data_IF_524575129891
#
_entry.id   IF_524575129891
#
_cell.length_a   1.000
_cell.length_b   1.000
_cell.length_c   1.000
_cell.angle_alpha   90.00
_cell.angle_beta   90.00
_cell.angle_gamma   90.00
#
_symmetry.space_group_name_H-M   'P 1'
#
loop_
_entity.id
_entity.type
_entity.pdbx_description
1 polymer ?
#
# COMPACT_ATOMS: atom_id res chain seq x y z
N UNK A 1 0.94 12.77 6.45
CA UNK A 1 -0.05 11.99 5.59
C UNK A 1 -0.11 10.74 5.95
N UNK A 2 -1.20 10.04 6.28
CA UNK A 2 -1.36 8.65 7.15
C UNK A 2 -1.38 7.38 5.95
N UNK A 3 -1.43 6.44 6.46
CA UNK A 3 -1.17 5.25 5.76
C UNK A 3 -2.62 5.28 4.85
N UNK A 4 -3.85 5.41 4.65
CA UNK A 4 -5.33 5.23 4.60
C UNK A 4 -5.13 6.21 3.41
N UNK A 5 -4.66 7.60 3.87
CA UNK A 5 -4.31 8.25 2.22
C UNK A 5 -3.86 8.05 1.35
N UNK A 6 -2.49 7.16 1.54
CA UNK A 6 -1.58 7.24 0.77
C UNK A 6 -1.99 6.29 -0.20
N UNK A 7 -3.00 5.03 0.51
CA UNK A 7 -3.52 3.69 -0.31
C UNK A 7 -4.59 4.37 -1.00
N UNK A 8 -5.25 5.13 -0.91
CA UNK A 8 -6.49 6.24 -1.44
C UNK A 8 -5.49 6.70 -2.38
N UNK A 9 -4.35 6.91 -2.85
CA UNK A 9 -3.70 7.93 -3.90
C UNK A 9 -2.86 6.61 -4.66
N UNK A 10 -2.84 5.62 -4.35
CA UNK A 10 -2.29 4.56 -5.14
C UNK A 10 -3.48 3.83 -5.95
N UNK A 11 -4.85 3.40 -5.21
CA UNK A 11 -6.15 2.94 -5.76
C UNK A 11 -6.40 3.64 -6.79
N UNK A 12 -6.55 5.10 -6.61
CA UNK A 12 -6.87 6.47 -7.58
C UNK A 12 -6.08 5.83 -8.85
N UNK A 13 -5.30 5.86 -8.99
CA UNK A 13 -4.29 5.79 -9.76
C UNK A 13 -3.81 4.63 -10.67
N UNK A 14 -4.65 4.48 -11.63
CA UNK A 14 -4.37 2.59 -12.28
C UNK A 14 -2.86 2.41 -12.74
N UNK A 15 -2.04 3.13 -12.55
CA UNK A 15 -0.76 2.22 -12.91
C UNK A 15 -0.14 2.42 -11.74
N UNK A 16 -0.57 2.77 -10.46
CA UNK A 16 -0.19 2.35 -9.31
C UNK A 16 0.32 0.75 -8.53
N UNK A 17 1.25 0.30 -8.41
CA UNK A 17 1.25 -0.55 -8.46
C UNK A 17 1.41 -1.39 -6.63
N UNK A 18 2.16 -0.22 -6.01
CA UNK A 18 2.34 -0.32 -4.33
C UNK A 18 2.49 0.42 -3.87
N UNK A 19 2.49 1.31 -2.60
CA UNK A 19 2.52 2.20 -1.82
C UNK A 19 3.02 1.92 -0.06
N UNK A 20 3.68 2.75 0.31
CA UNK A 20 4.35 2.81 1.73
C UNK A 20 4.44 4.41 1.89
N UNK A 21 3.67 4.27 3.70
CA UNK A 21 4.11 5.62 3.94
C UNK A 21 5.17 5.58 4.16
N UNK A 22 5.97 6.94 4.02
CA UNK A 22 7.46 7.42 4.02
C UNK A 22 7.67 8.63 5.48
N UNK A 23 8.07 8.80 6.46
CA UNK A 23 8.12 9.12 7.71
C UNK A 23 10.12 9.26 7.55
N UNK A 24 10.25 10.71 7.02
CA UNK A 24 11.94 11.22 7.17
C UNK A 24 11.88 12.04 8.60
N UNK A 25 12.43 11.59 9.47
CA UNK A 25 12.71 12.79 10.55
C UNK A 25 13.18 13.96 10.14
N UNK A 26 12.01 14.83 10.98
CA UNK A 26 12.31 16.19 10.30
C UNK A 26 12.52 16.79 8.89
N UNK A 27 11.98 15.61 8.33
CA UNK A 27 11.45 16.45 6.44
C UNK A 27 10.04 15.94 6.51
N UNK A 28 8.91 15.28 7.83
CA UNK A 28 7.60 15.38 7.19
C UNK A 28 7.52 13.74 7.02
N UNK A 29 6.29 13.62 6.81
CA UNK A 29 5.81 12.49 6.61
C UNK A 29 5.00 12.41 5.01
N UNK A 30 4.89 11.42 4.13
CA UNK A 30 4.81 11.27 2.79
C UNK A 30 3.92 9.70 2.46
N UNK A 31 4.08 10.04 1.17
CA UNK A 31 3.83 8.93 0.70
C UNK A 31 4.37 8.30 -1.02
N UNK A 32 5.03 7.35 -0.82
CA UNK A 32 5.93 6.33 -1.73
C UNK A 32 4.94 5.77 -2.62
N UNK A 33 4.83 5.98 -4.02
CA UNK A 33 4.12 5.13 -4.97
C UNK A 33 4.91 4.71 -6.15
N UNK A 34 4.71 3.02 -6.16
CA UNK A 34 5.38 2.47 -7.27
C UNK A 34 4.55 2.24 -8.48
N UNK A 35 5.48 2.24 -9.57
CA UNK A 35 4.74 2.03 -10.88
C UNK A 35 5.46 0.86 -11.60
N UNK A 36 4.69 -0.14 -12.42
CA UNK A 36 5.46 -1.19 -12.97
C UNK A 36 5.45 -2.66 -12.09
N UNK A 37 6.14 -2.82 -12.33
CA UNK A 37 6.85 -4.51 -11.78
C UNK A 37 7.72 -4.43 -10.39
N UNK A 38 7.34 -4.51 -9.20
CA UNK A 38 8.80 -4.66 -8.04
C UNK A 38 9.43 -6.02 -8.32
N UNK A 39 10.76 -5.30 -8.88
CA UNK A 39 11.99 -5.57 -8.25
C UNK A 39 13.08 -5.85 -7.26
N UNK A 40 13.48 -6.76 -6.65
CA UNK A 40 14.38 -6.39 -5.88
C UNK A 40 14.05 -6.06 -4.11
N UNK A 41 13.02 -7.09 -3.89
CA UNK A 41 11.87 -7.22 -3.00
C UNK A 41 12.67 -8.10 -1.68
N UNK A 42 12.87 -7.63 -0.82
CA UNK A 42 13.65 -8.59 -0.02
C UNK A 42 13.09 -8.25 0.97
N UNK A 43 13.05 -10.07 2.17
CA UNK A 43 12.27 -10.32 3.38
C UNK A 43 13.05 -9.92 4.46
N UNK A 44 13.62 -8.94 4.54
CA UNK A 44 14.58 -8.70 6.15
C UNK A 44 13.22 -7.89 6.68
N UNK A 45 13.07 -8.67 7.97
CA UNK A 45 12.14 -7.93 8.67
C UNK A 45 12.33 -7.13 9.99
N UNK A 46 13.26 -7.16 10.40
CA UNK A 46 14.08 -6.20 11.24
C UNK A 46 14.13 -4.97 11.13
N UNK A 47 13.62 -3.69 11.52
CA UNK A 47 13.28 -2.64 11.28
C UNK A 47 13.05 -2.13 9.56
N UNK A 48 12.41 -3.23 8.75
CA UNK A 48 12.23 -2.31 7.32
C UNK A 48 10.81 -2.05 7.44
N UNK A 49 10.56 -1.12 6.63
CA UNK A 49 9.21 -0.50 6.54
C UNK A 49 8.49 -1.07 5.54
N UNK A 50 6.64 -1.71 5.90
CA UNK A 50 5.75 -2.10 5.07
C UNK A 50 5.41 -1.57 3.83
N UNK A 51 5.37 -2.37 2.69
CA UNK A 51 4.84 -2.18 1.23
C UNK A 51 3.38 -2.78 1.73
N UNK A 52 2.59 -1.87 0.65
CA UNK A 52 1.41 -2.62 0.67
C UNK A 52 1.51 -2.33 -0.91
N UNK A 53 1.06 -4.02 -1.63
CA UNK A 53 1.04 -3.67 -2.85
C UNK A 53 -0.62 -4.39 -3.35
N UNK A 54 -0.68 -3.05 -4.74
CA UNK A 54 -2.05 -3.24 -4.87
C UNK A 54 -2.60 -4.53 -5.81
N UNK A 55 -3.89 -5.19 -5.50
CA UNK A 55 -4.19 -6.42 -5.94
C UNK A 55 -5.51 -6.33 -6.56
N UNK A 56 -6.18 -7.17 -6.93
CA UNK A 56 -7.24 -7.78 -7.58
C UNK A 56 -8.68 -7.92 -6.82
N UNK A 57 -9.45 -7.73 -6.35
CA UNK A 57 -10.43 -7.91 -5.28
C UNK A 57 -10.75 -9.36 -5.16
N UNK A 58 -10.81 -10.31 -6.35
CA UNK A 58 -10.57 -11.22 -6.41
C UNK A 58 -9.95 -12.17 -5.80
N UNK A 59 -8.66 -11.20 -5.49
CA UNK A 59 -7.63 -11.78 -5.00
C UNK A 59 -6.98 -11.94 -3.49
N UNK A 60 -8.00 -11.22 -3.17
CA UNK A 60 -8.04 -10.66 -1.81
C UNK A 60 -9.07 -11.59 -0.84
N UNK A 61 -8.43 -13.05 -0.94
CA UNK A 61 -9.39 -13.76 -0.21
C UNK A 61 -10.23 -13.18 0.78
N UNK A 62 -11.34 -14.33 0.79
CA UNK A 62 -12.42 -14.08 1.47
C UNK A 62 -12.27 -13.23 2.71
N UNK A 63 -11.57 -11.62 2.88
CA UNK A 63 -12.35 -10.79 4.24
C UNK A 63 -13.86 -10.89 4.13
N UNK A 64 -14.18 -11.30 5.24
CA UNK A 64 -15.17 -11.42 5.56
C UNK A 64 -15.77 -9.64 5.48
N UNK A 65 -15.78 -9.39 4.45
CA UNK A 65 -16.69 -8.11 4.44
C UNK A 65 -18.35 -8.56 4.76
N UNK A 66 -18.30 -8.47 6.25
CA UNK A 66 -19.92 -8.45 6.77
C UNK A 66 -20.65 -7.33 5.69
N UNK A 67 -20.93 -7.68 4.36
CA UNK A 67 -22.10 -6.75 3.95
C UNK A 67 -23.15 -7.22 4.81
N UNK A 68 -23.33 -6.68 6.04
CA UNK A 68 -24.56 -6.81 6.47
C UNK A 68 -25.85 -6.34 5.29
N UNK A 69 -26.08 -7.06 4.22
CA UNK A 69 -27.62 -6.98 3.70
C UNK A 69 -29.01 -6.01 4.31
N UNK A 70 -28.97 -4.94 3.89
CA UNK A 70 -29.74 -4.07 4.81
C UNK A 70 -30.59 -3.85 3.43
#
# INVERSE_FOLDING_TARGET
MNLEECKSMCLKNCNCTACSNINVEKEGSGCLLWFGGLIGINGYTEDAQSIYVRMPASDLGETIISHSKS
#
